data_IF_782049758968
#
_entry.id   IF_782049758968
#
_cell.length_a   1.000
_cell.length_b   1.000
_cell.length_c   1.000
_cell.angle_alpha   90.00
_cell.angle_beta   90.00
_cell.angle_gamma   90.00
#
_symmetry.space_group_name_H-M   'P 1'
#
loop_
_entity.id
_entity.type
_entity.pdbx_description
1 polymer ?
#
# COMPACT_ATOMS: atom_id res chain seq x y z
N UNK A 1 -16.92 -7.65 -37.66
CA UNK A 1 -16.13 -8.34 -36.90
C UNK A 1 -15.53 -7.27 -35.56
N UNK A 2 -16.54 -7.35 -34.86
CA UNK A 2 -16.20 -6.60 -33.54
C UNK A 2 -14.99 -6.78 -32.67
N UNK A 3 -14.03 -5.95 -32.37
CA UNK A 3 -12.84 -5.85 -31.66
C UNK A 3 -13.40 -6.21 -29.94
N UNK A 4 -13.66 -7.07 -29.66
CA UNK A 4 -14.03 -7.64 -28.23
C UNK A 4 -12.30 -7.02 -27.95
N UNK A 5 -11.80 -5.72 -27.66
CA UNK A 5 -11.05 -5.72 -26.14
C UNK A 5 -11.45 -6.15 -25.47
N UNK A 6 -11.09 -7.23 -24.90
CA UNK A 6 -10.86 -7.75 -23.57
C UNK A 6 -10.20 -6.59 -22.58
N UNK A 7 -10.73 -5.84 -22.43
CA UNK A 7 -10.39 -4.23 -20.97
C UNK A 7 -10.40 -5.08 -20.10
N UNK A 8 -9.04 -5.61 -19.22
CA UNK A 8 -8.71 -5.49 -18.02
C UNK A 8 -9.13 -5.73 -17.09
N UNK A 9 -9.89 -6.78 -15.95
CA UNK A 9 -9.97 -7.20 -15.15
C UNK A 9 -9.70 -6.32 -14.02
N UNK A 10 -9.06 -5.59 -14.23
CA UNK A 10 -8.91 -4.49 -12.63
C UNK A 10 -9.98 -3.20 -12.42
N UNK A 11 -11.41 -3.50 -12.54
CA UNK A 11 -12.10 -2.65 -12.50
C UNK A 11 -12.35 -2.46 -10.85
N UNK A 12 -11.59 -1.51 -10.08
CA UNK A 12 -11.52 -1.38 -9.06
C UNK A 12 -12.81 -0.96 -8.59
N UNK A 13 -13.78 -1.47 -7.76
CA UNK A 13 -14.94 -0.87 -7.01
C UNK A 13 -14.95 0.42 -6.90
N UNK A 14 -15.89 1.70 -7.11
CA UNK A 14 -16.25 2.84 -6.60
C UNK A 14 -15.87 2.98 -5.63
N UNK A 15 -15.44 3.85 -4.29
CA UNK A 15 -15.26 3.90 -3.23
C UNK A 15 -16.36 4.20 -2.84
N UNK A 16 -17.60 5.07 -3.46
CA UNK A 16 -19.35 5.28 -2.94
C UNK A 16 -19.53 3.61 -2.44
N UNK A 17 -19.31 2.75 -3.83
CA UNK A 17 -20.28 1.24 -3.73
C UNK A 17 -19.52 0.37 -2.61
N UNK A 18 -18.19 1.09 -2.32
CA UNK A 18 -17.96 -0.32 -0.68
C UNK A 18 -18.35 0.93 0.41
N UNK A 19 -18.57 2.21 0.48
CA UNK A 19 -18.99 2.60 1.84
C UNK A 19 -20.52 2.29 1.74
N UNK A 20 -21.02 2.67 0.98
CA UNK A 20 -22.82 2.22 1.02
C UNK A 20 -22.78 0.47 1.10
N UNK A 21 -22.40 -0.21 0.79
CA UNK A 21 -22.10 -1.84 1.21
C UNK A 21 -22.11 -1.98 1.97
N UNK A 22 -20.87 -1.33 2.72
CA UNK A 22 -20.84 -1.69 4.40
C UNK A 22 -21.46 -0.97 5.40
N UNK A 23 -22.13 0.32 5.32
CA UNK A 23 -23.25 0.46 5.84
C UNK A 23 -24.32 -0.19 5.76
N UNK A 24 -24.89 -0.95 5.04
CA UNK A 24 -25.98 -1.61 4.24
C UNK A 24 -26.29 -2.79 5.12
N UNK A 25 -24.74 -3.57 5.30
CA UNK A 25 -24.93 -4.91 5.75
C UNK A 25 -25.44 -5.14 7.22
N UNK A 26 -24.54 -4.00 7.84
CA UNK A 26 -24.98 -4.13 9.68
C UNK A 26 -26.40 -4.10 9.40
N UNK A 27 -26.37 -2.71 8.85
CA UNK A 27 -28.52 -2.57 8.92
C UNK A 27 -29.34 -3.27 8.52
N UNK A 28 -28.80 -4.12 7.33
CA UNK A 28 -30.02 -5.25 7.14
C UNK A 28 -30.24 -6.38 7.70
N UNK A 29 -29.20 -6.78 8.72
CA UNK A 29 -30.00 -8.12 9.25
C UNK A 29 -30.02 -9.50 8.20
N UNK A 30 -29.29 -9.24 6.74
CA UNK A 30 -29.33 -10.06 5.98
C UNK A 30 -27.92 -10.81 5.80
N UNK A 31 -27.59 -12.06 5.41
CA UNK A 31 -26.18 -12.61 5.54
C UNK A 31 -25.44 -11.59 4.47
N UNK A 32 -24.19 -11.70 4.36
CA UNK A 32 -23.22 -10.60 3.68
C UNK A 32 -23.35 -11.51 2.20
N UNK A 33 -23.54 -12.79 1.59
CA UNK A 33 -23.43 -13.21 0.51
C UNK A 33 -24.46 -12.82 -0.09
N UNK A 34 -25.82 -12.31 0.17
CA UNK A 34 -27.06 -12.40 -0.07
C UNK A 34 -26.98 -11.06 -0.43
N UNK A 35 -26.44 -9.88 0.21
CA UNK A 35 -26.20 -8.56 0.13
C UNK A 35 -25.08 -8.12 -0.97
N UNK A 36 -24.14 -8.98 -1.22
CA UNK A 36 -23.15 -9.24 -2.32
C UNK A 36 -23.45 -9.28 -3.62
N UNK A 37 -24.60 -10.44 -2.93
CA UNK A 37 -25.35 -10.14 -4.69
C UNK A 37 -26.11 -9.73 -5.47
N UNK A 38 -27.07 -8.58 -4.44
CA UNK A 38 -27.64 -7.85 -4.76
C UNK A 38 -27.04 -6.68 -5.31
N UNK A 39 -25.64 -6.24 -4.78
CA UNK A 39 -24.63 -5.53 -5.33
C UNK A 39 -24.01 -6.01 -6.52
N UNK A 40 -23.63 -6.94 -6.82
CA UNK A 40 -23.09 -7.37 -7.80
C UNK A 40 -21.12 -7.07 -7.42
N UNK A 41 -20.96 -7.50 -6.18
CA UNK A 41 -19.54 -7.36 -5.41
C UNK A 41 -19.46 -9.00 -5.18
N UNK A 42 -17.94 -9.54 -5.31
CA UNK A 42 -17.76 -10.67 -4.76
C UNK A 42 -18.05 -10.53 -3.16
N UNK A 43 -18.42 -11.99 -3.33
CA UNK A 43 -18.83 -11.79 -1.58
C UNK A 43 -17.57 -11.78 -0.41
N UNK A 44 -16.55 -12.34 -0.72
CA UNK A 44 -14.57 -12.09 0.01
C UNK A 44 -14.48 -10.88 -0.20
N UNK A 45 -14.21 -10.08 -0.97
CA UNK A 45 -14.62 -8.73 -1.08
C UNK A 45 -15.05 -7.66 -0.12
N UNK A 46 -16.89 -8.12 -0.08
CA UNK A 46 -17.49 -7.36 0.80
C UNK A 46 -16.92 -7.63 2.44
N UNK A 47 -16.54 -9.22 2.44
CA UNK A 47 -16.13 -9.27 3.69
C UNK A 47 -15.57 -8.65 4.49
N UNK A 48 -14.29 -8.51 3.61
CA UNK A 48 -12.88 -7.81 3.72
C UNK A 48 -12.88 -6.27 3.83
N UNK A 49 -13.73 -5.98 3.54
CA UNK A 49 -14.15 -4.09 3.60
C UNK A 49 -14.93 -4.14 4.72
N UNK A 50 -15.88 -4.85 5.54
CA UNK A 50 -16.33 -5.22 6.41
C UNK A 50 -15.82 -5.19 8.01
N UNK A 51 -14.51 -5.99 7.58
CA UNK A 51 -14.12 -6.58 8.56
C UNK A 51 -12.56 -5.50 8.44
N UNK A 52 -12.55 -5.15 7.71
CA UNK A 52 -11.54 -3.55 7.96
C UNK A 52 -12.79 -2.10 8.59
N UNK A 53 -13.81 -1.67 8.29
CA UNK A 53 -14.60 -0.83 8.36
C UNK A 53 -14.71 -1.35 10.32
N UNK A 54 -14.87 -2.74 10.69
CA UNK A 54 -15.13 -2.95 11.82
C UNK A 54 -13.44 -2.15 12.55
N UNK A 55 -12.20 -2.85 11.98
CA UNK A 55 -10.96 -2.45 12.55
C UNK A 55 -11.00 -0.80 12.45
N UNK A 56 -11.53 -0.26 11.58
CA UNK A 56 -11.05 1.41 11.35
C UNK A 56 -12.04 1.96 12.16
N UNK A 57 -13.18 1.53 13.06
CA UNK A 57 -14.67 1.44 14.00
C UNK A 57 -13.31 1.20 15.52
N UNK A 58 -12.58 -0.11 15.68
CA UNK A 58 -11.90 -0.29 16.92
C UNK A 58 -12.27 -1.66 17.80
N UNK A 59 -13.41 -2.24 16.85
CA UNK A 59 -14.24 -3.43 16.69
C UNK A 59 -13.23 -4.52 16.72
N UNK A 60 -11.97 -4.35 15.99
CA UNK A 60 -11.08 -5.01 15.98
C UNK A 60 -9.83 -5.19 16.12
N UNK A 61 -8.88 -4.82 17.74
CA UNK A 61 -7.97 -4.32 17.70
C UNK A 61 -6.79 -5.00 17.33
N UNK A 62 -6.69 -6.28 16.99
CA UNK A 62 -6.02 -7.20 16.11
C UNK A 62 -5.40 -7.00 14.61
N UNK A 63 -6.45 -6.10 14.18
CA UNK A 63 -6.51 -5.47 12.55
C UNK A 63 -5.73 -3.82 12.86
N UNK A 64 -4.72 -3.91 11.46
CA UNK A 64 -4.88 -2.43 11.70
C UNK A 64 -5.60 -1.75 10.99
N UNK A 65 -5.80 -0.55 11.55
CA UNK A 65 -6.74 0.37 10.87
C UNK A 65 -6.35 0.89 9.26
N UNK A 66 -7.29 1.23 8.23
CA UNK A 66 -6.79 1.54 6.96
C UNK A 66 -5.83 2.75 7.16
N UNK A 67 -6.03 3.83 8.23
CA UNK A 67 -4.68 4.67 8.61
C UNK A 67 -3.31 3.95 9.00
N UNK A 68 -3.21 3.43 9.69
CA UNK A 68 -2.33 2.74 10.25
C UNK A 68 -1.29 1.74 9.24
N UNK A 69 -2.29 1.22 8.20
CA UNK A 69 -1.92 0.34 7.32
C UNK A 69 -1.10 1.35 6.04
N UNK A 70 -2.01 2.31 5.74
CA UNK A 70 -1.23 4.01 4.75
C UNK A 70 0.07 4.22 5.49
N UNK A 71 0.07 4.69 6.53
CA UNK A 71 0.92 5.10 7.58
C UNK A 71 2.36 4.06 7.70
N UNK A 72 1.92 3.31 7.85
CA UNK A 72 2.87 1.64 7.75
C UNK A 72 3.64 1.58 6.23
N UNK A 73 2.92 1.74 5.79
CA UNK A 73 3.00 1.59 4.10
C UNK A 73 4.25 2.70 3.03
N UNK A 74 3.90 4.44 3.75
CA UNK A 74 5.05 5.04 3.56
C UNK A 74 5.81 5.10 4.59
N UNK A 75 5.80 4.62 5.85
CA UNK A 75 6.92 4.59 6.34
C UNK A 75 8.10 3.76 6.16
N UNK A 76 7.77 2.88 5.00
CA UNK A 76 8.27 1.32 4.68
C UNK A 76 9.20 1.94 3.41
N UNK A 77 8.46 3.01 2.64
CA UNK A 77 9.16 3.82 1.42
C UNK A 77 10.08 5.06 2.15
N UNK A 78 9.64 5.73 3.14
CA UNK A 78 10.53 6.77 3.44
C UNK A 78 12.33 5.54 3.78
N UNK A 79 11.60 4.82 4.65
CA UNK A 79 13.19 4.21 5.07
C UNK A 79 13.36 3.53 4.07
N UNK A 80 13.11 2.57 3.34
CA UNK A 80 13.80 1.96 1.74
C UNK A 80 14.27 3.46 0.94
N UNK A 81 13.75 4.56 1.13
CA UNK A 81 14.47 5.56 0.02
C UNK A 81 16.08 6.20 1.23
N UNK A 82 16.10 6.47 2.53
CA UNK A 82 17.28 7.16 3.36
C UNK A 82 17.72 5.75 3.38
N UNK A 83 17.25 4.20 3.50
CA UNK A 83 18.80 3.54 3.29
C UNK A 83 19.60 3.47 1.97
N UNK A 84 18.34 3.52 0.71
CA UNK A 84 19.45 3.80 -0.40
C UNK A 84 20.62 5.25 0.04
N UNK A 85 19.90 6.40 0.44
CA UNK A 85 20.47 7.45 0.36
C UNK A 85 22.17 7.52 1.28
N UNK A 86 21.79 6.58 2.35
CA UNK A 86 23.06 6.38 3.38
C UNK A 86 23.84 5.24 2.56
N UNK A 87 23.22 4.53 1.72
CA UNK A 87 24.48 3.84 1.09
C UNK A 87 24.93 4.32 0.26
N UNK A 88 24.72 5.22 -0.57
CA UNK A 88 24.81 6.06 -1.82
C UNK A 88 26.44 6.99 -0.71
N UNK A 89 26.17 7.46 0.47
CA UNK A 89 26.86 8.37 1.40
C UNK A 89 27.94 7.70 1.62
N UNK A 90 27.78 6.61 2.36
CA UNK A 90 29.02 5.80 2.66
C UNK A 90 29.62 5.45 1.38
N UNK A 91 29.60 4.88 0.32
CA UNK A 91 30.36 4.93 -0.90
C UNK A 91 31.18 6.60 -1.33
N UNK A 92 30.52 7.41 -1.47
CA UNK A 92 30.94 8.27 -1.59
C UNK A 92 32.45 8.86 -0.49
N UNK A 93 32.09 8.64 0.90
CA UNK A 93 32.59 8.68 1.90
C UNK A 93 33.90 7.67 1.80
N UNK A 94 33.93 6.23 1.56
CA UNK A 94 34.86 5.60 0.87
C UNK A 94 35.77 5.73 -0.42
N UNK A 95 34.94 6.42 -1.06
CA UNK A 95 36.07 7.63 -2.29
C UNK A 95 36.82 8.70 -1.89
N UNK A 96 36.04 9.17 -1.36
CA UNK A 96 36.63 10.18 -0.45
C UNK A 96 37.89 9.75 -0.08
N UNK A 97 37.79 9.24 1.43
CA UNK A 97 39.17 8.62 1.80
C UNK A 97 40.03 8.16 1.08
N UNK A 98 40.11 7.15 0.41
CA UNK A 98 41.05 7.02 -0.49
C UNK A 98 41.62 7.95 -1.69
N UNK A 99 40.86 9.05 -1.67
CA UNK A 99 41.46 10.17 -2.49
C UNK A 99 42.44 11.06 -1.82
N UNK A 100 42.19 11.26 -0.77
CA UNK A 100 43.02 11.96 0.82
C UNK A 100 44.03 11.27 1.10
N UNK A 101 43.87 9.67 1.24
CA UNK A 101 44.97 8.96 1.87
C UNK A 101 46.11 8.52 0.35
N UNK A 102 45.79 9.13 -0.69
CA UNK A 102 46.97 9.10 -1.87
C UNK A 102 47.96 10.27 -1.65
N UNK A 103 49.23 9.73 -1.60
CA UNK A 103 50.18 11.18 -1.70
C UNK A 103 49.97 11.83 -3.08
N UNK A 104 49.94 12.87 -2.99
CA UNK A 104 50.06 13.85 -3.97
C UNK A 104 51.49 13.97 -4.54
N UNK A 105 51.87 12.44 -5.66
CA UNK A 105 53.24 12.43 -6.06
C UNK A 105 53.83 13.85 -7.19
N UNK A 106 53.65 15.06 -6.10
CA UNK A 106 53.91 16.17 -6.93
C UNK A 106 55.43 15.55 -8.13
N UNK A 107 55.23 15.80 -9.71
CA UNK A 107 56.19 15.30 -9.90
C UNK A 107 57.37 16.65 -10.19
N UNK A 108 58.33 16.23 -9.31
CA UNK A 108 59.94 17.31 -9.53
C UNK A 108 60.26 17.40 -10.81
N UNK A 109 60.14 18.30 -11.14
CA UNK A 109 60.64 19.33 -12.74
C UNK A 109 61.95 19.22 -12.77
#
# INVERSE_FOLDING_TARGET
MGEHRSDACTTEYPDELRERAVRQVPNSGRPVAHVAQDLGIHKEALRHWIRQAEADQGDRPHLLTTAEKSELAQLRKENAELRRADEILKAASVLFTKEVDQPRTTPTR
#
